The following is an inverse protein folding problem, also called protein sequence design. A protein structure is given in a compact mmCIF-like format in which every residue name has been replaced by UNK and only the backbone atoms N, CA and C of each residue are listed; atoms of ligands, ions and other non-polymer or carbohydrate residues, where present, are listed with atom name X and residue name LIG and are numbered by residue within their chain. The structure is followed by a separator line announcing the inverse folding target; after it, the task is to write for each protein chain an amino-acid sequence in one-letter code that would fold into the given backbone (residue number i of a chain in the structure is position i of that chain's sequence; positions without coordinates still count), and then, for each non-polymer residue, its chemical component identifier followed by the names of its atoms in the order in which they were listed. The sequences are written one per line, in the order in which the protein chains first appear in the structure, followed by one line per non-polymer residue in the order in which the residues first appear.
data_IF_600514922690
#
_entry.id   IF_600514922690
#
_cell.length_a   1.000
_cell.length_b   1.000
_cell.length_c   1.000
_cell.angle_alpha   90.00
_cell.angle_beta   90.00
_cell.angle_gamma   90.00
#
_symmetry.space_group_name_H-M   'P 1'
#
loop_
_entity.id
_entity.type
_entity.pdbx_description
1 polymer ?
#
# COMPACT_ATOMS: atom_id res chain seq x y z
N UNK A 1 -40.15 -54.60 57.20
CA UNK A 1 -41.33 -53.94 56.86
C UNK A 1 -40.96 -52.49 55.74
N UNK A 2 -41.55 -53.05 54.64
CA UNK A 2 -41.43 -51.60 53.83
C UNK A 2 -41.47 -50.36 54.29
N UNK A 3 -40.86 -49.59 53.33
CA UNK A 3 -41.03 -48.59 52.54
C UNK A 3 -39.57 -47.37 51.91
N UNK A 4 -39.75 -47.95 50.89
CA UNK A 4 -39.39 -46.58 49.87
C UNK A 4 -40.64 -46.08 49.10
N UNK A 5 -40.52 -44.95 48.16
CA UNK A 5 -39.69 -43.96 48.02
C UNK A 5 -39.86 -42.96 48.04
N UNK A 6 -39.34 -41.71 47.65
CA UNK A 6 -39.75 -40.16 47.08
C UNK A 6 -38.06 -39.59 46.93
N UNK A 7 -37.70 -39.02 45.38
CA UNK A 7 -36.73 -38.56 45.02
C UNK A 7 -37.11 -37.04 45.35
N UNK A 8 -35.75 -36.70 45.68
CA UNK A 8 -35.03 -35.42 44.87
C UNK A 8 -33.42 -35.52 44.89
N UNK A 9 -33.22 -35.37 43.20
CA UNK A 9 -32.00 -35.14 42.97
C UNK A 9 -31.61 -33.60 43.18
N UNK A 10 -29.70 -33.49 43.93
CA UNK A 10 -29.07 -32.12 43.57
C UNK A 10 -28.02 -33.57 43.01
N UNK A 11 -27.76 -33.72 42.23
CA UNK A 11 -26.00 -33.70 41.45
C UNK A 11 -26.00 -32.44 40.94
N UNK A 12 -24.64 -31.44 41.94
CA UNK A 12 -24.62 -30.36 41.55
C UNK A 12 -23.77 -30.42 39.93
N UNK A 13 -24.15 -29.96 38.73
CA UNK A 13 -23.51 -29.61 37.72
C UNK A 13 -21.87 -28.89 37.52
N UNK A 14 -21.33 -30.60 37.46
CA UNK A 14 -19.68 -30.27 36.75
C UNK A 14 -19.69 -31.11 35.53
N UNK A 15 -21.42 -30.47 34.75
CA UNK A 15 -20.77 -31.12 33.25
C UNK A 15 -21.40 -29.79 32.12
N UNK A 16 -20.73 -28.59 32.69
CA UNK A 16 -20.62 -27.82 31.54
C UNK A 16 -19.44 -26.97 31.08
N UNK A 17 -18.22 -27.55 30.88
CA UNK A 17 -16.87 -26.47 31.09
C UNK A 17 -16.40 -27.80 29.34
N UNK A 18 -16.11 -28.78 29.18
CA UNK A 18 -16.06 -29.78 28.16
C UNK A 18 -16.97 -29.79 26.95
N UNK A 19 -18.37 -29.52 27.63
CA UNK A 19 -19.34 -29.92 26.34
C UNK A 19 -19.69 -28.59 25.52
N UNK A 20 -18.95 -27.06 25.81
CA UNK A 20 -18.77 -26.03 25.09
C UNK A 20 -17.52 -26.00 23.91
N UNK A 21 -16.86 -27.27 24.55
CA UNK A 21 -15.64 -27.63 23.35
C UNK A 21 -15.91 -28.32 22.09
N UNK A 22 -16.90 -29.40 22.16
CA UNK A 22 -17.64 -29.97 21.22
C UNK A 22 -18.47 -29.49 20.02
N UNK A 23 -19.02 -27.80 20.44
CA UNK A 23 -20.07 -27.52 19.19
C UNK A 23 -19.36 -25.76 19.52
N UNK A 24 -18.39 -26.27 18.84
CA UNK A 24 -17.48 -25.21 17.71
C UNK A 24 -17.80 -25.56 15.98
N UNK A 25 -18.50 -24.83 15.81
CA UNK A 25 -18.88 -24.01 14.80
C UNK A 25 -18.03 -23.68 14.09
N UNK A 26 -16.61 -23.97 13.62
CA UNK A 26 -15.43 -23.69 13.40
C UNK A 26 -15.31 -22.16 13.37
N UNK A 27 -14.72 -21.69 14.40
CA UNK A 27 -14.37 -20.33 14.40
C UNK A 27 -13.20 -20.08 13.39
N UNK A 28 -13.57 -19.99 12.06
CA UNK A 28 -12.28 -19.22 10.99
C UNK A 28 -11.65 -18.79 11.88
N UNK A 29 -10.01 -18.95 12.21
CA UNK A 29 -9.31 -18.32 12.30
C UNK A 29 -9.04 -16.73 11.49
N UNK A 30 -8.69 -15.71 11.87
CA UNK A 30 -8.19 -14.89 11.20
C UNK A 30 -7.53 -15.02 10.06
N UNK A 31 -7.47 -15.32 8.70
CA UNK A 31 -6.82 -15.53 8.02
C UNK A 31 -6.03 -14.53 7.06
N UNK A 32 -5.09 -14.29 7.68
CA UNK A 32 -3.96 -12.68 7.76
C UNK A 32 -3.37 -13.42 6.49
N UNK A 33 -3.51 -12.61 5.37
CA UNK A 33 -2.81 -12.67 4.16
C UNK A 33 -0.84 -12.13 4.97
N UNK A 34 -0.16 -12.95 4.51
CA UNK A 34 1.48 -13.08 5.32
C UNK A 34 2.09 -13.04 4.15
N UNK A 35 2.23 -13.32 2.72
CA UNK A 35 2.37 -13.59 1.58
C UNK A 35 3.57 -12.13 1.16
N UNK A 36 4.55 -12.28 0.92
CA UNK A 36 5.44 -10.95 0.50
C UNK A 36 5.23 -11.04 -0.95
N UNK A 37 5.02 -10.54 -1.87
CA UNK A 37 5.51 -9.95 -3.26
C UNK A 37 6.68 -10.43 -3.93
N UNK A 38 6.46 -11.19 -5.16
CA UNK A 38 7.40 -11.99 -5.81
C UNK A 38 8.15 -10.28 -6.79
N UNK A 39 9.37 -10.59 -7.31
CA UNK A 39 9.69 -9.99 -8.12
C UNK A 39 8.84 -9.50 -9.76
N UNK A 40 8.07 -10.83 -9.97
CA UNK A 40 7.03 -10.65 -11.12
C UNK A 40 6.14 -9.51 -11.13
N UNK A 41 5.39 -9.44 -9.40
CA UNK A 41 4.55 -8.47 -9.02
C UNK A 41 5.60 -6.95 -8.90
N UNK A 42 6.47 -7.15 -8.59
CA UNK A 42 6.97 -5.28 -8.32
C UNK A 42 7.31 -5.16 -9.68
N UNK A 43 7.42 -5.95 -10.61
CA UNK A 43 8.21 -5.59 -11.97
C UNK A 43 7.07 -4.84 -12.71
N UNK A 44 6.00 -5.46 -12.24
CA UNK A 44 4.53 -4.75 -12.88
C UNK A 44 4.40 -3.73 -12.06
N UNK A 45 4.03 -3.64 -11.13
CA UNK A 45 3.63 -1.93 -10.35
C UNK A 45 4.61 -1.15 -10.67
N UNK A 46 5.95 -0.94 -10.54
CA UNK A 46 6.70 -0.58 -11.34
C UNK A 46 6.45 0.27 -12.57
N UNK A 47 6.42 -0.85 -13.88
CA UNK A 47 6.09 -0.59 -14.86
C UNK A 47 5.08 0.41 -15.22
N UNK A 48 3.34 -0.11 -14.34
CA UNK A 48 2.81 0.42 -14.17
C UNK A 48 2.92 1.66 -13.83
N UNK A 49 3.31 2.42 -13.42
CA UNK A 49 3.58 3.43 -11.77
C UNK A 49 4.69 4.47 -13.25
N UNK A 50 5.45 4.00 -13.23
CA UNK A 50 6.10 4.50 -14.50
C UNK A 50 5.58 4.93 -16.02
N UNK A 51 4.67 3.96 -16.51
CA UNK A 51 3.91 4.29 -17.82
C UNK A 51 3.10 5.67 -17.55
N UNK A 52 2.40 5.21 -16.47
CA UNK A 52 1.18 6.30 -15.91
C UNK A 52 2.02 7.97 -15.60
N UNK A 53 3.09 7.68 -15.15
CA UNK A 53 3.71 8.86 -14.83
C UNK A 53 4.50 9.31 -15.75
N UNK A 54 5.05 8.93 -16.98
CA UNK A 54 5.47 9.56 -18.72
C UNK A 54 3.82 9.87 -19.59
N UNK A 55 3.07 9.00 -19.47
CA UNK A 55 2.00 9.12 -20.40
C UNK A 55 0.83 9.98 -19.65
N UNK A 56 0.89 10.63 -18.46
CA UNK A 56 -0.12 12.12 -17.98
C UNK A 56 -0.50 12.44 -19.20
N UNK A 57 -1.45 12.79 -19.88
CA UNK A 57 -2.47 14.05 -20.39
C UNK A 57 -1.45 15.64 -19.56
N UNK A 58 -0.87 16.18 -20.50
CA UNK A 58 -0.58 17.36 -20.05
C UNK A 58 -1.63 18.53 -20.04
N UNK A 59 -2.48 18.26 -19.09
CA UNK A 59 -4.03 19.10 -18.92
C UNK A 59 -3.89 20.94 -19.05
N UNK A 60 -2.69 21.64 -19.33
CA UNK A 60 -2.36 23.01 -19.36
C UNK A 60 -2.95 23.63 -18.37
N UNK A 61 -3.72 23.39 -17.29
CA UNK A 61 -4.07 24.34 -16.67
C UNK A 61 -3.24 24.93 -15.73
N UNK A 62 -3.54 26.87 -15.51
CA UNK A 62 -2.48 27.47 -15.54
C UNK A 62 -1.35 26.98 -14.10
N UNK A 63 -2.06 26.16 -13.25
CA UNK A 63 -1.38 25.49 -12.20
C UNK A 63 -0.70 24.37 -11.95
N UNK A 64 -0.58 23.60 -12.96
CA UNK A 64 -0.04 22.02 -13.14
C UNK A 64 1.62 22.24 -13.51
N UNK A 65 2.31 21.03 -13.23
CA UNK A 65 3.61 21.32 -14.01
C UNK A 65 3.40 20.64 -15.42
N UNK A 66 3.94 21.28 -16.54
CA UNK A 66 4.21 20.55 -17.97
C UNK A 66 5.28 19.58 -17.77
N UNK A 67 4.87 18.32 -18.38
CA UNK A 67 5.91 17.35 -18.27
C UNK A 67 6.18 17.30 -19.94
N UNK A 68 7.06 17.59 -20.76
CA UNK A 68 7.97 17.46 -22.08
C UNK A 68 8.59 16.21 -22.23
N UNK A 69 8.86 15.17 -22.96
CA UNK A 69 9.35 13.81 -23.17
C UNK A 69 10.06 14.53 -24.55
N UNK A 70 11.30 14.27 -24.32
CA UNK A 70 12.15 14.60 -24.99
C UNK A 70 12.77 13.24 -25.94
N UNK A 71 13.58 13.87 -27.43
CA UNK A 71 13.85 12.45 -28.16
C UNK A 71 14.28 11.32 -27.74
N UNK A 72 15.30 11.86 -27.00
CA UNK A 72 16.08 10.70 -25.93
C UNK A 72 15.03 9.59 -24.79
N UNK A 73 13.86 10.17 -24.91
CA UNK A 73 13.09 9.33 -24.08
C UNK A 73 12.77 9.89 -22.39
N UNK A 74 14.09 11.48 -22.20
CA UNK A 74 14.11 11.83 -21.09
C UNK A 74 12.75 12.49 -20.68
N UNK A 75 12.86 13.35 -19.37
CA UNK A 75 11.46 14.07 -19.03
C UNK A 75 12.02 15.26 -18.62
N UNK A 76 11.33 16.49 -18.97
CA UNK A 76 11.56 17.66 -18.15
C UNK A 76 10.08 18.20 -17.83
N UNK A 77 9.85 18.55 -16.48
CA UNK A 77 9.22 19.10 -15.79
C UNK A 77 9.15 20.80 -15.89
N UNK A 78 8.40 21.45 -16.07
CA UNK A 78 8.47 22.71 -15.57
C UNK A 78 6.82 23.30 -15.09
N UNK A 79 7.55 23.71 -14.12
CA UNK A 79 6.84 24.12 -13.16
C UNK A 79 6.05 25.46 -13.31
N UNK A 80 4.81 26.30 -12.79
CA UNK A 80 4.34 27.18 -13.07
C UNK A 80 5.29 28.55 -12.50
N UNK A 81 6.54 28.09 -11.58
CA UNK A 81 7.23 29.10 -10.97
C UNK A 81 8.22 29.11 -11.78
N UNK A 82 8.60 28.64 -13.23
CA UNK A 82 9.61 28.86 -14.14
C UNK A 82 10.97 27.88 -13.65
N UNK A 83 10.76 27.21 -12.82
CA UNK A 83 11.57 25.68 -12.43
C UNK A 83 11.57 24.56 -13.37
N UNK A 84 13.13 24.09 -13.37
CA UNK A 84 12.82 23.32 -14.45
C UNK A 84 13.80 22.04 -13.89
N UNK A 85 12.64 20.59 -13.78
CA UNK A 85 13.48 19.25 -13.52
C UNK A 85 13.17 18.56 -14.16
N UNK A 86 15.06 18.14 -14.82
CA UNK A 86 15.31 17.02 -15.93
C UNK A 86 15.14 15.52 -14.96
N UNK A 87 14.18 14.48 -15.52
CA UNK A 87 14.09 13.04 -15.14
C UNK A 87 14.88 12.37 -16.13
N UNK A 88 14.68 11.31 -15.70
CA UNK A 88 15.53 9.90 -16.42
C UNK A 88 14.59 9.53 -17.59
N UNK A 89 15.09 8.58 -18.29
CA UNK A 89 14.20 7.75 -19.32
C UNK A 89 12.67 6.97 -18.56
N UNK A 90 11.89 6.74 -19.11
CA UNK A 90 10.52 5.61 -18.60
C UNK A 90 11.82 4.84 -18.09
N UNK A 91 12.47 3.75 -19.14
CA UNK A 91 12.97 2.67 -18.74
C UNK A 91 13.61 2.91 -17.35
N UNK A 92 14.44 3.91 -17.23
CA UNK A 92 15.62 4.39 -15.92
C UNK A 92 14.73 4.54 -14.90
N UNK A 93 13.44 5.04 -14.91
CA UNK A 93 12.47 5.33 -13.99
C UNK A 93 12.02 4.30 -13.74
N UNK A 94 11.41 3.25 -14.18
CA UNK A 94 11.00 1.78 -14.40
C UNK A 94 11.92 1.09 -13.05
N UNK A 95 13.32 0.96 -13.58
CA UNK A 95 14.02 0.58 -12.49
C UNK A 95 14.27 0.90 -11.26
N UNK A 96 14.56 2.56 -11.40
CA UNK A 96 14.45 3.39 -9.49
C UNK A 96 12.98 2.69 -8.86
N UNK A 97 12.24 2.82 -9.75
CA UNK A 97 10.84 2.47 -8.46
C UNK A 97 10.99 0.92 -8.33
N UNK A 98 11.23 -0.05 -9.62
CA UNK A 98 11.39 -1.30 -9.28
C UNK A 98 12.68 -1.47 -7.77
N UNK A 99 14.03 -0.52 -7.88
CA UNK A 99 14.85 -0.93 -6.81
C UNK A 99 14.45 -0.16 -5.56
N UNK A 100 13.29 0.77 -5.15
CA UNK A 100 12.63 1.41 -4.47
C UNK A 100 11.78 0.14 -3.92
N UNK A 101 10.69 -0.72 -4.47
CA UNK A 101 9.90 -1.45 -4.07
C UNK A 101 10.72 -2.58 -3.54
N UNK A 102 12.07 -3.13 -4.17
CA UNK A 102 12.56 -4.00 -3.63
C UNK A 102 13.34 -4.00 -2.62
N UNK A 103 13.96 -2.85 -2.32
CA UNK A 103 14.24 -2.46 -1.05
C UNK A 103 13.59 -2.20 0.00
N UNK A 104 12.40 -2.03 -0.10
CA UNK A 104 11.09 -1.53 1.49
C UNK A 104 11.02 -3.24 1.39
N UNK A 105 10.36 -4.14 0.50
CA UNK A 105 10.65 -5.05 0.57
C UNK A 105 11.29 -6.10 1.24
N UNK A 106 12.80 -5.87 0.58
CA UNK A 106 13.58 -6.58 1.66
C UNK A 106 14.29 -6.36 2.49
N UNK A 107 13.69 -4.43 3.14
CA UNK A 107 14.24 -3.98 4.57
C UNK A 107 13.34 -4.33 5.30
N UNK A 108 12.27 -4.20 5.20
CA UNK A 108 11.14 -4.25 6.34
C UNK A 108 9.98 -5.87 6.23
N UNK A 109 10.40 -6.48 5.58
CA UNK A 109 9.54 -8.10 4.83
C UNK A 109 8.26 -7.28 4.36
N UNK A 110 8.25 -6.16 3.65
CA UNK A 110 6.69 -5.73 3.43
C UNK A 110 6.43 -6.96 2.47
N UNK A 111 4.60 -6.86 3.25
CA UNK A 111 3.56 -7.86 2.65
C UNK A 111 3.31 -7.14 1.01
N UNK A 112 2.45 -8.24 0.57
CA UNK A 112 1.91 -8.04 -0.75
C UNK A 112 0.14 -6.96 -0.29
N UNK A 113 -0.49 -7.22 1.05
CA UNK A 113 -1.60 -6.33 1.33
C UNK A 113 -0.81 -5.03 1.15
N UNK A 114 0.60 -4.74 2.07
CA UNK A 114 0.76 -3.47 2.04
C UNK A 114 1.17 -2.74 1.20
N UNK A 115 1.50 -3.66 -0.34
CA UNK A 115 1.76 -2.73 -1.64
C UNK A 115 0.56 -1.91 -2.22
N UNK A 116 -0.67 -3.11 -2.21
CA UNK A 116 -1.54 -2.94 -2.54
C UNK A 116 -2.47 -1.65 -2.40
N UNK A 117 -2.37 -1.92 -0.67
CA UNK A 117 -2.53 -0.72 -0.05
C UNK A 117 -2.35 0.66 -0.53
N UNK A 118 -1.14 0.69 -0.62
CA UNK A 118 -0.11 1.55 -0.97
C UNK A 118 -0.59 2.19 -2.33
N UNK A 119 -1.07 1.93 -3.55
CA UNK A 119 -1.36 1.28 -4.75
C UNK A 119 -2.96 2.21 -4.51
N UNK A 120 -3.54 2.06 -3.65
CA UNK A 120 -4.93 2.24 -3.55
C UNK A 120 -4.95 3.79 -2.67
N UNK A 121 -3.87 4.10 -1.69
CA UNK A 121 -3.41 5.23 -1.41
C UNK A 121 -3.39 6.35 -2.97
N UNK A 122 -2.25 5.70 -3.02
CA UNK A 122 -2.00 6.68 -4.84
C UNK A 122 -3.08 6.94 -5.80
N UNK A 123 -3.94 5.59 -6.14
CA UNK A 123 -5.27 6.19 -6.37
C UNK A 123 -6.01 7.31 -5.82
N UNK A 124 -6.45 6.83 -4.65
CA UNK A 124 -7.41 7.88 -4.00
C UNK A 124 -6.73 9.25 -4.45
N UNK A 125 -5.21 9.93 -3.65
CA UNK A 125 -4.88 10.90 -4.02
C UNK A 125 -5.18 11.36 -5.55
N UNK A 126 -4.65 10.38 -6.42
CA UNK A 126 -4.83 11.09 -7.91
C UNK A 126 -6.50 11.09 -8.01
N UNK A 127 -7.23 10.36 -7.81
CA UNK A 127 -8.80 10.30 -8.41
C UNK A 127 -9.39 12.16 -7.44
N UNK A 128 -8.56 12.55 -6.22
CA UNK A 128 -9.36 13.64 -5.83
C UNK A 128 -9.03 14.76 -6.75
N UNK A 129 -7.95 14.42 -7.51
CA UNK A 129 -7.55 16.05 -8.83
C UNK A 129 -7.00 16.68 -7.84
N UNK A 130 -5.50 16.03 -7.08
CA UNK A 130 -5.33 17.61 -6.07
C UNK A 130 -3.48 16.94 -6.03
N UNK A 131 -3.54 16.21 -7.27
CA UNK A 131 -1.24 15.59 -7.51
C UNK A 131 -1.70 15.44 -8.66
N UNK A 132 -0.73 16.01 -9.57
CA UNK A 132 -0.55 15.63 -10.86
C UNK A 132 1.02 14.86 -10.70
N UNK A 133 0.71 13.32 -11.12
CA UNK A 133 1.45 11.93 -11.21
C UNK A 133 2.57 12.83 -12.38
N UNK A 134 4.00 12.59 -12.07
CA UNK A 134 4.47 12.83 -13.00
C UNK A 134 6.02 12.04 -12.69
N UNK A 135 6.94 12.10 -14.13
CA UNK A 135 8.21 11.40 -13.53
C UNK A 135 9.18 11.70 -12.49
N UNK A 136 9.00 12.77 -12.06
CA UNK A 136 9.52 13.61 -10.66
C UNK A 136 8.80 13.23 -9.38
N UNK A 137 7.29 13.46 -9.00
CA UNK A 137 6.49 12.94 -8.28
C UNK A 137 6.19 11.78 -8.20
N UNK A 138 6.27 10.77 -8.99
CA UNK A 138 5.72 9.41 -8.39
C UNK A 138 6.97 8.59 -7.95
N UNK A 139 8.02 8.43 -7.82
CA UNK A 139 8.92 7.96 -6.52
C UNK A 139 8.31 8.29 -5.32
N UNK A 140 8.10 9.86 -5.15
CA UNK A 140 7.95 10.31 -4.00
C UNK A 140 6.64 10.15 -3.56
N UNK A 141 5.92 10.25 -4.69
CA UNK A 141 4.22 9.22 -4.10
C UNK A 141 4.32 8.25 -3.42
N UNK A 142 5.05 7.38 -4.42
CA UNK A 142 4.78 5.91 -3.98
C UNK A 142 6.19 5.58 -2.27
N UNK A 143 7.19 6.15 -2.43
CA UNK A 143 7.79 6.16 -0.51
C UNK A 143 6.75 6.63 0.04
N UNK A 144 5.77 7.53 0.04
CA UNK A 144 5.10 8.23 0.84
C UNK A 144 4.01 7.28 1.58
N UNK A 145 3.38 6.74 0.16
CA UNK A 145 2.13 5.53 0.31
C UNK A 145 2.70 4.30 1.02
N UNK A 146 4.16 4.00 0.20
CA UNK A 146 4.50 2.48 1.51
C UNK A 146 4.86 2.35 2.53
N UNK A 147 5.22 3.70 3.44
CA UNK A 147 5.40 4.24 4.91
C UNK A 147 4.75 3.94 5.37
N UNK A 148 2.73 4.98 4.75
CA UNK A 148 1.39 5.06 5.25
C UNK A 148 1.25 3.32 5.47
N UNK A 149 0.93 2.85 4.63
CA UNK A 149 0.80 1.64 4.42
C UNK A 149 1.67 0.50 5.61
N UNK A 150 2.88 0.62 5.99
CA UNK A 150 3.45 -0.43 6.83
C UNK A 150 2.74 -0.07 8.44
N UNK A 151 2.80 1.50 8.35
CA UNK A 151 2.19 2.28 9.73
C UNK A 151 0.95 1.60 10.05
N UNK A 152 0.18 1.79 8.88
CA UNK A 152 -1.23 1.49 9.51
C UNK A 152 -1.52 -0.30 9.42
N UNK A 153 -0.98 -0.83 9.15
CA UNK A 153 -1.51 -2.23 9.24
C UNK A 153 -0.04 -3.17 10.27
N UNK A 154 0.74 -2.31 10.68
CA UNK A 154 1.98 -2.78 11.84
C UNK A 154 1.28 -2.51 13.52
N UNK A 155 1.74 -3.54 14.24
CA UNK A 155 1.66 -2.77 15.44
C UNK A 155 3.02 -2.26 16.08
N UNK A 156 4.12 -2.77 15.60
CA UNK A 156 5.01 -2.34 15.52
C UNK A 156 5.64 -1.38 13.92
N UNK A 157 5.77 0.05 14.52
CA UNK A 157 5.90 1.40 13.54
C UNK A 157 7.72 1.54 13.69
N UNK A 158 7.87 1.20 11.99
CA UNK A 158 9.10 1.78 11.60
C UNK A 158 9.32 3.13 11.50
N UNK A 159 10.20 3.45 12.10
CA UNK A 159 10.62 5.42 12.22
C UNK A 159 11.01 5.44 10.85
N UNK A 160 10.55 6.60 10.25
CA UNK A 160 11.48 7.05 8.69
C UNK A 160 13.15 7.07 8.77
N UNK A 161 13.66 7.47 9.96
CA UNK A 161 15.05 7.34 9.35
C UNK A 161 15.69 5.92 9.43
N UNK A 162 14.92 4.96 9.71
CA UNK A 162 14.94 3.90 9.14
C UNK A 162 15.11 3.38 7.65
N UNK A 163 13.68 3.81 7.24
CA UNK A 163 12.84 4.05 5.68
C UNK A 163 14.19 5.10 4.88
N UNK A 164 14.32 5.81 5.90
CA UNK A 164 15.41 6.57 5.12
C UNK A 164 16.86 6.45 4.77
N UNK A 165 17.93 5.72 5.27
CA UNK A 165 18.64 4.63 5.76
C UNK A 165 18.79 3.80 4.12
N UNK A 166 17.66 3.03 4.18
CA UNK A 166 17.69 2.24 3.80
C UNK A 166 17.34 2.45 2.41
N UNK A 167 16.74 3.09 1.72
CA UNK A 167 16.41 4.14 0.50
C UNK A 167 17.78 4.96 0.14
N UNK A 168 18.62 5.41 0.90
CA UNK A 168 19.95 6.06 0.91
C UNK A 168 19.10 7.48 0.96
N UNK A 169 18.14 7.84 1.31
CA UNK A 169 17.69 9.77 1.50
C UNK A 169 17.70 10.39 2.88
N UNK A 170 17.72 11.27 2.64
CA UNK A 170 17.28 12.23 3.94
C UNK A 170 16.14 11.63 4.05
N UNK A 171 16.28 11.79 6.24
CA UNK A 171 15.12 11.46 6.32
C UNK A 171 14.07 12.45 6.78
N UNK A 172 14.80 13.84 6.27
CA UNK A 172 13.53 15.15 6.13
C UNK A 172 12.75 14.81 5.07
N UNK A 173 13.23 14.09 4.56
CA UNK A 173 12.41 14.43 3.01
C UNK A 173 11.11 12.88 3.16
N UNK A 174 12.35 11.71 3.56
CA UNK A 174 10.80 11.18 4.07
C UNK A 174 9.76 11.56 4.86
N UNK A 175 9.52 12.11 5.47
CA UNK A 175 8.92 12.82 6.65
C UNK A 175 7.87 13.72 5.70
N UNK A 176 8.73 14.52 4.82
CA UNK A 176 7.74 15.33 3.98
C UNK A 176 7.11 14.95 3.02
N UNK A 177 7.42 13.49 2.56
CA UNK A 177 6.41 12.47 1.40
C UNK A 177 5.63 12.35 2.38
N UNK A 178 5.57 11.67 3.43
CA UNK A 178 4.82 10.73 4.48
C UNK A 178 3.53 12.07 4.45
N UNK A 179 4.11 13.12 4.94
CA UNK A 179 2.99 14.61 5.46
C UNK A 179 2.48 14.25 4.33
N UNK A 180 2.99 14.75 3.22
CA UNK A 180 2.44 15.27 1.98
C UNK A 180 1.66 14.01 1.46
N UNK A 181 1.55 12.74 1.31
CA UNK A 181 0.68 11.53 1.28
C UNK A 181 -0.53 11.63 2.42
N UNK A 182 -0.32 11.69 3.54
CA UNK A 182 -1.29 12.26 4.20
C UNK A 182 -2.36 13.35 4.34
N UNK A 183 -1.41 14.12 4.32
CA UNK A 183 -2.78 15.50 3.68
C UNK A 183 -3.36 15.22 2.51
N UNK A 184 -2.73 14.59 1.13
CA UNK A 184 -3.08 14.25 0.23
C UNK A 184 -4.69 13.42 0.02
N UNK A 185 -4.65 12.49 1.22
CA UNK A 185 -5.39 11.15 1.81
C UNK A 185 -6.48 12.13 2.55
N UNK A 186 -6.28 13.30 3.21
CA UNK A 186 -7.15 13.64 4.42
C UNK A 186 -7.02 12.84 5.67
N UNK A 187 -5.84 12.08 5.72
CA UNK A 187 -6.20 11.34 6.75
C UNK A 187 -6.70 10.04 6.45
N UNK A 188 -7.66 9.65 5.52
CA UNK A 188 -8.26 9.03 5.03
C UNK A 188 -7.96 7.80 4.58
N UNK A 189 -7.11 6.83 6.24
CA UNK A 189 -6.21 5.83 5.65
C UNK A 189 -6.95 4.74 5.85
N UNK A 190 -7.76 4.60 6.23
CA UNK A 190 -8.25 2.90 6.29
C UNK A 190 -8.99 2.60 4.71
N UNK A 191 -8.78 1.44 4.82
CA UNK A 191 -9.04 0.82 3.47
C UNK A 191 -10.52 -0.32 3.60
N UNK A 192 -11.82 -0.53 3.14
CA UNK A 192 -12.45 -1.74 2.95
C UNK A 192 -12.06 -2.58 2.28
N UNK A 193 -12.62 -3.99 2.52
CA UNK A 193 -12.53 -5.03 2.24
C UNK A 193 -13.01 -5.01 0.52
N UNK A 194 -13.81 -4.13 0.56
CA UNK A 194 -14.31 -4.56 -0.99
C UNK A 194 -13.54 -4.30 -2.42
N UNK A 195 -12.99 -2.41 -1.71
CA UNK A 195 -11.60 -1.47 -2.37
C UNK A 195 -10.72 -2.44 -2.76
N UNK A 196 -10.08 -3.27 -1.53
CA UNK A 196 -9.12 -3.89 -1.75
C UNK A 196 -9.05 -4.87 -2.89
N UNK A 197 -10.42 -5.96 -2.57
CA UNK A 197 -10.20 -7.12 -3.32
C UNK A 197 -10.85 -6.64 -4.82
N UNK A 198 -11.36 -5.90 -4.87
CA UNK A 198 -11.58 -4.78 -6.23
C UNK A 198 -10.29 -4.60 -7.14
N UNK A 199 -9.51 -3.45 -6.71
CA UNK A 199 -8.18 -3.75 -6.57
C UNK A 199 -6.85 -4.60 -7.05
N UNK A 200 -7.16 -5.48 -6.07
CA UNK A 200 -6.54 -6.72 -6.20
C UNK A 200 -6.57 -7.82 -7.28
N UNK A 201 -8.17 -7.82 -7.53
CA UNK A 201 -8.67 -8.67 -8.75
C UNK A 201 -8.31 -7.93 -10.08
N UNK A 202 -8.41 -6.80 -10.16
CA UNK A 202 -7.84 -5.49 -11.36
C UNK A 202 -6.15 -6.39 -11.51
N UNK A 203 -5.58 -5.90 -10.45
CA UNK A 203 -3.92 -6.10 -10.77
C UNK A 203 -3.87 -7.77 -11.16
N UNK A 204 -4.17 -9.06 -10.35
CA UNK A 204 -4.48 -10.36 -10.69
C UNK A 204 -4.81 -10.43 -12.24
N UNK A 205 -5.85 -10.17 -12.45
CA UNK A 205 -5.90 -9.64 -14.20
C UNK A 205 -5.18 -9.28 -15.43
N UNK A 206 -4.58 -7.96 -14.90
CA UNK A 206 -3.33 -7.29 -15.96
C UNK A 206 -1.93 -8.19 -15.62
N UNK A 207 -1.77 -9.02 -14.88
CA UNK A 207 -0.82 -10.13 -14.85
C UNK A 207 -0.70 -11.20 -15.24
N UNK A 208 -1.76 -11.91 -16.07
CA UNK A 208 -2.50 -12.89 -16.23
C UNK A 208 -2.34 -12.61 -18.39
N UNK A 209 -2.47 -11.49 -18.56
CA UNK A 209 -2.62 -10.56 -19.85
C UNK A 209 -1.22 -10.65 -20.62
#
# INVERSE_FOLDING_TARGET
MNSQPSANSQESDQTTIQDYLSTQNGIEQPQFDTAQPDDAFLAFVATDLSIGAYNQPNTGADADPITMINFDGTAQIRFPDGRVIAESSQNAKTNEIFGILCTVRNSFEMRKTEIVQSMLFMRRILSKGRVTINPWSVSRLLIGSLILSIKVNRDDVIYNSFVAQALGVSYVRVNEWEISTLKGLEYEVGVNIEEYTQLEQALHSALIQ
#
